data_IF_973864503115
#
_entry.id   IF_973864503115
#
_cell.length_a   1.000
_cell.length_b   1.000
_cell.length_c   1.000
_cell.angle_alpha   90.00
_cell.angle_beta   90.00
_cell.angle_gamma   90.00
#
_symmetry.space_group_name_H-M   'P 1'
#
loop_
_entity.id
_entity.type
_entity.pdbx_description
1 polymer ?
#
# COMPACT_ATOMS: atom_id res chain seq x y z
N UNK A 1 15.98 -7.00 -25.67
CA UNK A 1 15.16 -7.57 -24.31
C UNK A 1 14.62 -6.59 -23.09
N UNK A 2 15.30 -5.14 -23.00
CA UNK A 2 14.45 -4.31 -22.20
C UNK A 2 13.12 -3.58 -22.88
N UNK A 3 12.97 -3.09 -24.28
CA UNK A 3 11.65 -2.64 -24.61
C UNK A 3 10.95 -3.68 -25.14
N UNK A 4 11.55 -5.57 -25.29
CA UNK A 4 9.95 -6.69 -25.20
C UNK A 4 9.40 -6.89 -23.98
N UNK A 5 10.32 -6.74 -22.73
CA UNK A 5 9.89 -6.84 -21.59
C UNK A 5 9.10 -5.84 -21.33
N UNK A 6 9.36 -4.38 -21.05
CA UNK A 6 8.13 -3.35 -21.42
C UNK A 6 6.79 -3.46 -22.48
N UNK A 7 6.78 -4.00 -23.25
CA UNK A 7 5.84 -4.37 -24.10
C UNK A 7 4.53 -5.88 -23.08
N UNK A 8 5.40 -6.67 -22.86
CA UNK A 8 4.66 -7.63 -22.39
C UNK A 8 4.25 -7.02 -21.46
N UNK A 9 4.99 -6.31 -20.59
CA UNK A 9 4.14 -5.87 -18.87
C UNK A 9 3.39 -4.79 -19.40
N UNK A 10 3.07 -4.22 -20.38
CA UNK A 10 2.35 -3.48 -20.92
C UNK A 10 0.49 -4.26 -21.05
N UNK A 11 1.45 -4.92 -21.83
CA UNK A 11 -0.03 -6.01 -22.63
C UNK A 11 -0.74 -6.59 -21.07
N UNK A 12 0.20 -7.51 -20.44
CA UNK A 12 -0.18 -8.22 -19.29
C UNK A 12 -0.70 -7.55 -18.40
N UNK A 13 -0.35 -6.16 -17.98
CA UNK A 13 -1.17 -5.06 -17.44
C UNK A 13 -2.33 -4.41 -17.92
N UNK A 14 -2.25 -4.11 -19.03
CA UNK A 14 -3.57 -4.20 -19.96
C UNK A 14 -4.72 -4.82 -19.58
N UNK A 15 -4.83 -6.29 -20.36
CA UNK A 15 -5.51 -7.27 -20.20
C UNK A 15 -5.75 -7.49 -18.14
N UNK A 16 -5.14 -7.35 -17.40
CA UNK A 16 -5.39 -7.44 -16.12
C UNK A 16 -6.45 -6.43 -15.46
N UNK A 17 -6.18 -5.03 -15.83
CA UNK A 17 -6.91 -3.75 -15.87
C UNK A 17 -8.32 -4.22 -16.47
N UNK A 18 -8.48 -4.45 -17.48
CA UNK A 18 -9.64 -4.81 -18.15
C UNK A 18 -10.42 -5.85 -17.22
N UNK A 19 -9.77 -7.38 -16.76
CA UNK A 19 -10.65 -7.92 -15.90
C UNK A 19 -10.74 -7.57 -14.39
N UNK A 20 -10.16 -6.46 -14.35
CA UNK A 20 -10.55 -6.12 -12.96
C UNK A 20 -11.68 -5.32 -13.04
N UNK A 21 -11.75 -4.63 -14.01
CA UNK A 21 -12.52 -3.29 -14.31
C UNK A 21 -14.21 -4.32 -14.91
N UNK A 22 -14.14 -5.35 -15.58
CA UNK A 22 -15.14 -6.31 -15.83
C UNK A 22 -15.44 -6.92 -14.57
N UNK A 23 -14.83 -7.22 -13.43
CA UNK A 23 -14.90 -8.00 -12.32
C UNK A 23 -15.87 -7.14 -11.34
N UNK A 24 -15.22 -5.56 -11.30
CA UNK A 24 -15.90 -4.60 -10.60
C UNK A 24 -17.31 -3.77 -11.30
N UNK A 25 -17.26 -3.98 -12.28
CA UNK A 25 -18.50 -3.71 -13.19
C UNK A 25 -19.51 -4.97 -13.09
N UNK A 26 -19.51 -6.23 -12.80
CA UNK A 26 -19.83 -7.46 -12.19
C UNK A 26 -20.72 -7.71 -10.97
N UNK A 27 -19.51 -6.76 -10.02
CA UNK A 27 -19.96 -6.56 -8.62
C UNK A 27 -20.99 -5.45 -8.64
N UNK A 28 -21.26 -4.62 -9.22
CA UNK A 28 -22.26 -3.71 -8.88
C UNK A 28 -23.55 -4.24 -9.38
N UNK A 29 -23.85 -5.60 -9.51
CA UNK A 29 -24.92 -6.48 -9.38
C UNK A 29 -25.24 -5.91 -7.68
N UNK A 30 -24.60 -6.43 -6.88
CA UNK A 30 -24.78 -5.92 -5.54
C UNK A 30 -25.50 -4.59 -5.63
N UNK A 31 -25.62 -3.97 -6.00
CA UNK A 31 -26.29 -2.49 -6.13
C UNK A 31 -27.95 -2.95 -6.33
N UNK A 32 -28.04 -4.00 -7.39
CA UNK A 32 -29.44 -4.44 -7.32
C UNK A 32 -29.44 -5.36 -6.53
N UNK A 33 -29.22 -5.63 -5.24
CA UNK A 33 -29.50 -6.71 -4.22
C UNK A 33 -29.35 -7.70 -4.74
N UNK A 34 -28.84 -8.45 -6.13
CA UNK A 34 -28.66 -9.75 -6.39
C UNK A 34 -27.40 -10.68 -6.05
N UNK A 35 -27.44 -11.99 -5.76
CA UNK A 35 -28.70 -12.70 -5.90
C UNK A 35 -29.37 -12.81 -4.46
N UNK A 36 -29.05 -12.17 -4.14
CA UNK A 36 -29.74 -11.97 -2.27
C UNK A 36 -31.28 -11.77 -2.28
N UNK A 37 -31.91 -11.17 -4.16
CA UNK A 37 -33.28 -10.54 -3.55
C UNK A 37 -33.91 -11.67 -4.58
N UNK A 38 -32.99 -12.96 -5.22
CA UNK A 38 -33.90 -13.54 -5.59
C UNK A 38 -33.76 -15.38 -4.94
N UNK A 39 -32.80 -14.82 -3.96
CA UNK A 39 -32.75 -16.48 -2.87
C UNK A 39 -33.77 -15.99 -1.49
N UNK A 40 -34.46 -14.53 -1.61
CA UNK A 40 -35.25 -14.51 -0.38
C UNK A 40 -36.41 -14.77 -0.41
N UNK A 41 -36.82 -16.20 -0.42
CA UNK A 41 -38.03 -17.15 -0.88
C UNK A 41 -39.13 -17.15 0.50
N UNK A 42 -38.51 -16.77 1.98
CA UNK A 42 -39.18 -16.68 2.51
C UNK A 42 -39.36 -15.16 3.71
N UNK A 43 -38.32 -14.21 3.54
CA UNK A 43 -38.38 -13.04 4.02
C UNK A 43 -37.81 -12.79 5.10
N UNK A 44 -37.20 -14.08 6.16
CA UNK A 44 -37.22 -14.44 7.57
C UNK A 44 -35.69 -15.15 8.16
N UNK A 45 -35.03 -14.80 6.74
CA UNK A 45 -33.57 -15.58 6.92
C UNK A 45 -32.70 -14.99 6.00
N UNK A 46 -31.28 -14.82 6.56
CA UNK A 46 -30.05 -14.70 5.93
C UNK A 46 -29.88 -15.05 4.67
N UNK A 47 -29.79 -14.64 3.38
CA UNK A 47 -29.84 -15.41 1.84
C UNK A 47 -28.63 -16.28 1.96
N UNK A 48 -28.42 -17.22 1.20
CA UNK A 48 -27.33 -18.38 1.11
C UNK A 48 -26.19 -17.71 0.90
N UNK A 49 -26.10 -16.83 -0.20
CA UNK A 49 -25.16 -15.94 -0.79
C UNK A 49 -24.25 -14.94 -0.06
N UNK A 50 -24.64 -14.21 1.46
CA UNK A 50 -24.58 -13.62 1.80
C UNK A 50 -23.72 -14.52 3.66
N UNK A 51 -24.65 -15.60 3.72
CA UNK A 51 -24.10 -16.38 4.36
C UNK A 51 -22.25 -17.29 3.69
N UNK A 52 -22.40 -17.62 2.83
CA UNK A 52 -21.18 -18.38 2.21
C UNK A 52 -20.26 -17.18 2.12
N UNK A 53 -20.23 -15.87 1.94
CA UNK A 53 -19.15 -14.61 2.44
C UNK A 53 -19.33 -14.45 3.33
N UNK A 54 -20.00 -14.54 4.23
CA UNK A 54 -19.65 -14.14 5.66
C UNK A 54 -18.58 -15.28 6.44
N UNK A 55 -18.99 -16.24 5.67
CA UNK A 55 -18.03 -17.76 6.18
C UNK A 55 -16.36 -17.44 5.92
N UNK A 56 -17.17 -17.03 4.50
CA UNK A 56 -15.48 -17.09 3.77
C UNK A 56 -14.30 -15.59 4.43
N UNK A 57 -15.04 -14.46 5.20
CA UNK A 57 -14.77 -13.63 5.82
C UNK A 57 -13.92 -14.03 7.18
N UNK A 58 -14.94 -14.95 7.53
CA UNK A 58 -14.67 -15.45 9.16
C UNK A 58 -13.62 -16.82 8.50
N UNK A 59 -12.92 -17.12 7.85
CA UNK A 59 -12.36 -17.98 7.58
C UNK A 59 -11.13 -17.16 7.05
N UNK A 60 -10.91 -16.04 6.68
CA UNK A 60 -9.72 -15.21 6.25
C UNK A 60 -9.40 -14.31 7.83
N UNK A 61 -9.61 -14.70 8.64
CA UNK A 61 -9.46 -14.32 9.91
C UNK A 61 -10.05 -12.99 10.39
N UNK A 62 -11.14 -12.73 9.84
CA UNK A 62 -12.27 -11.78 9.69
C UNK A 62 -12.35 -10.37 10.10
N UNK A 63 -12.18 -9.31 11.08
CA UNK A 63 -12.00 -8.16 11.22
C UNK A 63 -10.94 -7.66 11.15
N UNK A 64 -10.12 -8.61 12.79
CA UNK A 64 -9.21 -8.88 13.03
C UNK A 64 -8.39 -8.69 12.29
N UNK A 65 -8.05 -9.57 11.08
CA UNK A 65 -6.80 -9.61 10.07
C UNK A 65 -6.55 -8.28 9.42
N UNK A 66 -7.59 -7.57 9.34
CA UNK A 66 -7.65 -6.36 8.19
C UNK A 66 -6.96 -5.25 9.49
N UNK A 67 -7.31 -5.36 10.62
CA UNK A 67 -7.17 -4.54 11.76
C UNK A 67 -5.45 -4.51 11.63
N UNK A 68 -4.86 -5.66 12.06
CA UNK A 68 -3.76 -6.24 12.31
C UNK A 68 -2.89 -5.34 11.29
N UNK A 69 -3.24 -6.05 10.13
CA UNK A 69 -2.55 -5.17 8.73
C UNK A 69 -2.49 -3.62 8.71
N UNK A 70 -3.80 -3.29 8.86
CA UNK A 70 -3.82 -2.06 9.15
C UNK A 70 -2.78 -0.99 10.78
N UNK A 71 -2.83 -1.66 11.49
CA UNK A 71 -1.70 -1.24 12.41
C UNK A 71 -0.69 -1.74 12.63
N UNK A 72 0.33 -2.19 11.43
CA UNK A 72 1.46 -2.69 11.17
C UNK A 72 2.22 -2.24 9.73
N UNK A 73 0.94 -1.20 9.01
CA UNK A 73 1.63 -0.12 7.64
C UNK A 73 2.31 0.71 8.19
N UNK A 74 1.94 1.95 9.03
CA UNK A 74 2.64 3.07 9.54
C UNK A 74 4.17 2.27 10.53
N UNK A 75 3.89 1.22 11.41
CA UNK A 75 4.85 0.91 11.67
C UNK A 75 6.89 0.88 10.49
N UNK A 76 5.89 -0.01 9.22
CA UNK A 76 6.82 -0.49 8.40
C UNK A 76 7.44 1.23 7.76
N UNK A 77 6.46 1.95 7.54
CA UNK A 77 6.45 3.56 6.93
C UNK A 77 7.74 3.81 7.68
N UNK A 78 7.77 4.17 9.10
CA UNK A 78 8.62 4.41 9.75
C UNK A 78 9.94 3.72 9.89
N UNK A 79 9.59 3.10 10.01
CA UNK A 79 11.58 2.10 9.54
C UNK A 79 12.09 2.52 8.70
N UNK A 80 11.46 2.70 7.02
CA UNK A 80 11.39 2.79 5.92
C UNK A 80 11.82 4.19 5.77
N UNK A 81 11.45 5.29 6.58
CA UNK A 81 11.53 7.04 6.46
C UNK A 81 12.66 6.73 7.49
N UNK A 82 13.28 6.15 8.66
CA UNK A 82 14.33 6.14 9.28
C UNK A 82 15.50 5.69 8.91
N UNK A 83 15.73 4.27 8.02
CA UNK A 83 16.85 4.06 7.38
C UNK A 83 17.30 5.17 6.01
N UNK A 84 16.03 5.87 5.51
CA UNK A 84 16.51 7.26 4.08
C UNK A 84 16.88 8.13 4.84
N UNK A 85 16.34 8.89 6.60
CA UNK A 85 17.03 9.63 6.68
C UNK A 85 18.53 9.48 7.87
N UNK A 86 18.61 8.25 7.83
CA UNK A 86 20.04 8.11 8.61
C UNK A 86 20.65 8.07 6.97
N UNK A 87 20.68 7.42 6.17
CA UNK A 87 21.40 7.38 4.70
C UNK A 87 21.53 8.78 4.69
N UNK A 88 20.81 9.73 4.31
CA UNK A 88 20.84 11.54 4.47
C UNK A 88 21.90 11.86 5.11
N UNK A 89 21.76 11.23 6.33
CA UNK A 89 22.50 12.49 7.29
C UNK A 89 23.82 11.99 7.03
N UNK A 90 23.85 10.74 6.95
CA UNK A 90 25.70 9.99 6.59
C UNK A 90 26.04 10.74 5.43
N UNK A 91 25.45 10.83 4.51
CA UNK A 91 26.10 11.93 3.30
C UNK A 91 26.22 13.01 2.96
N UNK A 92 25.18 13.98 4.44
CA UNK A 92 25.60 15.31 4.85
C UNK A 92 26.83 14.87 5.86
N UNK A 93 27.32 14.42 6.97
CA UNK A 93 28.47 14.65 7.49
C UNK A 93 29.66 14.47 6.60
N UNK A 94 29.56 13.47 5.70
CA UNK A 94 31.14 13.01 5.06
C UNK A 94 30.88 14.13 3.85
N UNK A 95 30.10 15.28 3.44
CA UNK A 95 30.31 16.15 2.87
C UNK A 95 31.00 17.14 3.58
N UNK A 96 30.53 17.47 5.12
CA UNK A 96 30.51 18.40 5.48
C UNK A 96 31.98 18.49 5.77
N UNK A 97 32.24 16.70 5.92
CA UNK A 97 34.23 17.21 6.53
C UNK A 97 34.54 17.24 5.59
N UNK A 98 34.35 16.58 4.39
CA UNK A 98 35.21 17.01 2.95
C UNK A 98 35.10 18.56 2.75
N UNK A 99 34.12 19.08 3.19
CA UNK A 99 34.23 20.41 2.82
C UNK A 99 35.23 21.08 3.76
N UNK A 100 34.99 20.97 5.07
CA UNK A 100 36.15 21.50 6.44
C UNK A 100 37.44 21.27 6.06
N UNK A 101 37.82 19.93 5.24
CA UNK A 101 39.21 19.21 4.81
C UNK A 101 39.75 20.35 3.93
N UNK A 102 38.78 20.50 2.76
CA UNK A 102 39.28 21.32 1.78
C UNK A 102 39.34 22.65 1.68
N UNK A 103 38.65 23.33 3.14
CA UNK A 103 39.35 24.25 3.61
C UNK A 103 40.04 24.48 4.15
N UNK A 104 41.00 23.68 4.93
CA UNK A 104 41.82 23.47 5.91
C UNK A 104 43.11 22.94 4.99
N UNK A 105 43.22 22.43 4.21
CA UNK A 105 44.41 21.79 3.35
C UNK A 105 44.44 22.60 1.95
N UNK A 106 43.49 23.01 1.11
CA UNK A 106 43.48 24.04 0.68
C UNK A 106 43.75 23.38 -0.65
N UNK A 107 44.68 23.39 -1.69
CA UNK A 107 45.61 23.29 -3.01
C UNK A 107 46.08 21.63 -2.89
N UNK A 108 46.51 21.38 -1.46
CA UNK A 108 46.94 20.12 -0.87
C UNK A 108 45.77 18.82 -1.60
N UNK A 109 44.09 19.38 -1.15
CA UNK A 109 43.26 18.24 -0.88
C UNK A 109 42.65 18.43 -2.18
N UNK A 110 42.71 17.38 -3.38
CA UNK A 110 42.86 17.54 -5.00
C UNK A 110 41.96 16.18 -4.99
N UNK A 111 41.38 15.39 -4.05
CA UNK A 111 40.10 14.74 -4.38
C UNK A 111 38.84 15.30 -4.67
N UNK A 112 38.06 14.08 -5.68
CA UNK A 112 36.81 14.60 -5.88
C UNK A 112 36.02 14.94 -4.89
N UNK A 113 34.93 15.84 -4.85
CA UNK A 113 34.25 16.58 -3.78
C UNK A 113 33.32 15.42 -3.46
N UNK A 114 32.89 15.34 -2.25
CA UNK A 114 31.81 14.25 -1.66
C UNK A 114 30.60 14.67 -2.45
N UNK A 115 30.08 16.05 -2.37
CA UNK A 115 29.13 16.30 -3.69
C UNK A 115 28.59 15.26 -4.90
N UNK A 116 29.86 15.18 -5.47
CA UNK A 116 29.77 14.77 -7.52
C UNK A 116 29.77 13.40 -6.91
N UNK A 117 30.44 13.07 -5.58
CA UNK A 117 30.60 11.47 -5.87
C UNK A 117 29.26 10.66 -5.32
N UNK A 118 28.22 11.36 -4.64
CA UNK A 118 27.76 11.32 -3.81
C UNK A 118 25.93 11.64 -4.39
N UNK A 119 26.21 12.37 -5.73
CA UNK A 119 25.42 13.03 -6.42
C UNK A 119 24.42 11.82 -6.88
N UNK A 120 24.58 10.23 -7.40
CA UNK A 120 23.93 9.05 -7.44
C UNK A 120 22.92 8.74 -6.54
N UNK A 121 23.70 8.38 -5.82
CA UNK A 121 22.96 8.31 -4.10
C UNK A 121 21.89 9.33 -3.64
N UNK A 122 22.01 10.57 -4.02
CA UNK A 122 21.33 11.65 -3.61
C UNK A 122 20.08 11.25 -4.51
N UNK A 123 20.24 11.06 -5.48
CA UNK A 123 19.79 11.13 -6.38
C UNK A 123 18.40 10.17 -6.18
N UNK A 124 18.76 8.50 -5.77
CA UNK A 124 18.04 7.82 -5.26
C UNK A 124 17.55 7.78 -3.69
N UNK A 125 18.03 8.47 -3.32
CA UNK A 125 17.25 9.22 -1.95
C UNK A 125 16.06 9.75 -2.16
N UNK A 126 15.95 10.48 -2.77
CA UNK A 126 15.04 11.52 -3.47
C UNK A 126 13.69 10.83 -4.03
N UNK A 127 13.88 10.20 -5.00
CA UNK A 127 13.52 8.98 -5.41
C UNK A 127 12.57 8.23 -4.68
N UNK A 128 12.99 7.44 -3.25
CA UNK A 128 12.40 6.93 -2.42
C UNK A 128 11.95 6.92 -1.50
N UNK A 129 12.58 8.79 -1.08
CA UNK A 129 11.38 9.89 -0.42
C UNK A 129 10.06 9.98 -1.43
N UNK A 130 9.55 10.08 -2.34
CA UNK A 130 9.02 10.19 -3.09
C UNK A 130 7.99 8.99 -2.97
N UNK A 131 8.67 7.90 -3.40
CA UNK A 131 7.67 6.97 -3.48
C UNK A 131 7.00 6.50 -1.84
N UNK A 132 7.88 6.81 -0.73
CA UNK A 132 7.44 6.80 0.78
C UNK A 132 6.31 8.04 0.87
N UNK A 133 5.99 9.29 0.65
CA UNK A 133 5.23 10.44 0.14
C UNK A 133 4.12 9.11 -0.24
N UNK A 134 4.27 8.91 -1.55
CA UNK A 134 3.11 8.28 -2.29
C UNK A 134 2.41 7.08 -2.03
N UNK A 135 3.01 5.86 -0.91
CA UNK A 135 2.32 5.08 0.48
C UNK A 135 2.01 5.64 1.19
N UNK A 136 2.10 6.91 1.45
CA UNK A 136 1.83 7.46 2.82
C UNK A 136 0.37 8.20 2.40
N UNK A 137 -0.35 8.30 1.21
CA UNK A 137 -0.99 9.02 0.37
C UNK A 137 -2.04 7.91 0.24
N UNK A 138 -1.16 6.54 -0.21
CA UNK A 138 -2.27 5.62 -0.63
C UNK A 138 -2.70 4.66 0.60
N UNK A 139 -2.04 4.42 1.48
CA UNK A 139 -2.50 4.19 2.94
C UNK A 139 -3.48 4.99 3.60
N UNK A 140 -3.19 6.18 3.94
CA UNK A 140 -4.24 7.24 4.44
C UNK A 140 -6.02 7.42 3.62
N UNK A 141 -6.23 6.88 2.21
CA UNK A 141 -7.22 6.53 1.29
C UNK A 141 -7.64 4.73 1.54
N UNK A 142 -6.72 3.99 1.72
CA UNK A 142 -7.10 2.81 2.07
C UNK A 142 -7.79 2.96 3.74
N UNK A 143 -7.10 3.83 4.85
CA UNK A 143 -7.29 3.74 6.33
C UNK A 143 -9.35 4.27 6.14
N UNK A 144 -9.13 5.73 5.41
CA UNK A 144 -10.72 6.04 5.33
C UNK A 144 -11.43 5.00 4.68
N UNK A 145 -10.77 4.35 3.41
CA UNK A 145 -12.02 3.52 3.19
C UNK A 145 -12.42 2.08 4.24
N UNK A 146 -11.30 1.64 4.88
CA UNK A 146 -11.66 0.73 5.73
C UNK A 146 -12.90 0.86 7.11
N UNK A 147 -12.37 2.44 7.66
CA UNK A 147 -13.25 2.92 8.48
C UNK A 147 -14.56 3.50 8.22
N UNK A 148 -14.75 3.80 6.58
CA UNK A 148 -16.10 3.92 6.26
C UNK A 148 -16.82 2.74 6.16
N UNK A 149 -16.31 1.15 5.72
CA UNK A 149 -16.65 0.38 5.61
C UNK A 149 -16.83 -0.86 6.87
N UNK A 150 -16.25 -0.69 7.83
CA UNK A 150 -15.97 -0.87 9.11
C UNK A 150 -16.82 -1.47 9.91
N UNK A 151 -17.73 -1.00 10.05
CA UNK A 151 -19.40 -1.47 10.58
C UNK A 151 -19.92 -2.33 10.20
N UNK A 152 -20.56 -2.63 7.96
CA UNK A 152 -20.74 -3.47 7.46
C UNK A 152 -19.95 -4.46 8.24
N UNK A 153 -18.67 -4.93 7.82
CA UNK A 153 -17.93 -6.01 7.86
C UNK A 153 -17.93 -6.80 8.97
N UNK A 154 -17.55 -6.18 10.71
CA UNK A 154 -18.30 -6.20 11.90
C UNK A 154 -19.55 -7.15 11.57
N UNK A 155 -20.36 -6.72 11.10
CA UNK A 155 -21.80 -7.17 10.89
C UNK A 155 -21.77 -8.30 9.93
N UNK A 156 -21.28 -8.45 9.37
CA UNK A 156 -20.50 -9.64 8.66
C UNK A 156 -19.99 -10.76 9.20
N UNK A 157 -19.19 -10.41 10.34
CA UNK A 157 -18.04 -11.18 10.86
C UNK A 157 -18.64 -11.96 12.24
N UNK A 158 -19.97 -11.15 12.74
CA UNK A 158 -20.78 -11.62 13.73
C UNK A 158 -21.62 -12.90 13.52
N UNK A 159 -21.69 -13.58 14.42
CA UNK A 159 -22.54 -15.39 14.46
C UNK A 159 -23.71 -15.00 14.11
N UNK A 160 -24.47 -16.39 13.57
CA UNK A 160 -26.06 -16.12 12.84
C UNK A 160 -26.79 -16.64 14.28
N UNK A 161 -26.17 -16.90 15.15
CA UNK A 161 -26.74 -16.75 16.48
C UNK A 161 -26.41 -15.69 17.57
N UNK A 162 -25.70 -14.98 17.77
CA UNK A 162 -25.67 -13.46 18.37
C UNK A 162 -27.02 -12.31 18.35
N UNK A 163 -27.62 -12.36 19.12
CA UNK A 163 -28.96 -11.03 18.88
C UNK A 163 -28.21 -9.68 18.83
N UNK A 164 -29.33 -9.25 17.61
CA UNK A 164 -28.63 -7.53 17.42
C UNK A 164 -28.53 -6.89 18.88
#
# INVERSE_FOLDING_TARGET
>A
MSNYNSKKDALFNGELEKLRNATSSLNDLASKNLPAAIEDTGGNAVPDSIKEKSQGIREQGGIQSLEDKLYSLPELLTRNREILDETQRMLDEEERDDTALKERFGSKWKRTTSNELTQSIRGEVAKFQGIAESATKADSTVREKFETHRPAIVTLTKSETDPA
#
